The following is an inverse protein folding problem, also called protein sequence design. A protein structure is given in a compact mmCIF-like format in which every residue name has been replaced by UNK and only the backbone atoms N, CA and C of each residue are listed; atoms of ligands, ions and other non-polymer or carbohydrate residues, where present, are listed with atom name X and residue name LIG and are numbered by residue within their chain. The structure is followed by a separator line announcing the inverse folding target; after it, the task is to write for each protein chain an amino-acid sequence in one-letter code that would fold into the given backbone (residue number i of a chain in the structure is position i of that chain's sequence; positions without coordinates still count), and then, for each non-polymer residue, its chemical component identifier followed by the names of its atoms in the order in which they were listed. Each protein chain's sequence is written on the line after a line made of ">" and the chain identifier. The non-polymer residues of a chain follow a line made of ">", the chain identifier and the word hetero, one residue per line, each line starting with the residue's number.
data_IF_868016117356
#
_entry.id   IF_868016117356
#
_cell.length_a   1.000
_cell.length_b   1.000
_cell.length_c   1.000
_cell.angle_alpha   90.00
_cell.angle_beta   90.00
_cell.angle_gamma   90.00
#
_symmetry.space_group_name_H-M   'P 1'
#
loop_
_entity.id
_entity.type
_entity.pdbx_description
1 polymer ?
#
# COMPACT_ATOMS: atom_id res chain seq x y z
N UNK A 1 -55.65 -6.56 15.30
CA UNK A 1 -54.55 -6.26 14.98
C UNK A 1 -54.04 -4.63 14.88
N UNK A 2 -53.49 -4.11 15.58
CA UNK A 2 -53.59 -2.68 16.16
C UNK A 2 -52.48 -1.91 15.15
N UNK A 3 -53.62 -0.81 14.48
CA UNK A 3 -53.32 0.43 13.75
C UNK A 3 -51.61 0.80 14.03
N UNK A 4 -51.19 1.20 15.17
CA UNK A 4 -49.53 1.46 15.39
C UNK A 4 -48.88 0.78 15.01
N UNK A 5 -48.79 -1.11 14.50
CA UNK A 5 -47.72 -1.70 13.70
C UNK A 5 -47.85 -1.09 12.36
N UNK A 6 -48.85 -0.66 11.52
CA UNK A 6 -48.71 -0.55 10.33
C UNK A 6 -47.84 0.95 9.72
N UNK A 7 -48.09 1.88 10.71
CA UNK A 7 -47.58 2.74 10.66
C UNK A 7 -45.59 2.99 11.06
N UNK A 8 -45.61 1.86 11.64
CA UNK A 8 -44.03 1.58 12.33
C UNK A 8 -43.20 0.98 10.65
N UNK A 9 -44.00 0.29 10.35
CA UNK A 9 -43.83 -0.82 8.65
C UNK A 9 -43.68 0.62 7.44
N UNK A 10 -44.82 1.61 7.73
CA UNK A 10 -44.23 2.32 7.01
C UNK A 10 -43.83 2.83 7.06
N UNK A 11 -43.25 3.51 7.93
CA UNK A 11 -42.49 4.78 8.03
C UNK A 11 -40.72 4.04 8.00
N UNK A 12 -40.53 2.98 8.47
CA UNK A 12 -39.08 2.17 8.07
C UNK A 12 -38.87 1.97 6.55
N UNK A 13 -40.33 1.50 6.02
CA UNK A 13 -40.38 1.24 4.19
C UNK A 13 -39.78 2.80 3.54
N UNK A 14 -40.67 3.80 4.24
CA UNK A 14 -40.48 5.17 3.56
C UNK A 14 -38.50 6.11 4.27
N UNK A 15 -37.86 5.46 5.40
CA UNK A 15 -36.50 5.71 5.16
C UNK A 15 -35.73 4.82 4.27
N UNK A 16 -36.22 4.18 3.53
CA UNK A 16 -35.61 3.65 2.41
C UNK A 16 -35.86 3.85 1.21
N UNK A 17 -36.75 4.73 0.77
CA UNK A 17 -37.22 5.35 -0.16
C UNK A 17 -36.92 7.10 -0.27
N UNK A 18 -35.74 7.32 0.61
CA UNK A 18 -35.09 8.76 0.03
C UNK A 18 -34.59 8.40 -0.95
N UNK A 19 -34.79 8.57 -2.56
CA UNK A 19 -34.23 8.47 -3.59
C UNK A 19 -33.23 8.76 -2.84
N UNK A 20 -31.39 8.26 -3.25
CA UNK A 20 -30.18 8.47 -3.20
C UNK A 20 -30.73 9.71 -4.61
N UNK A 21 -30.68 11.15 -4.13
CA UNK A 21 -30.76 12.24 -4.60
C UNK A 21 -29.58 12.45 -5.51
N UNK A 22 -29.59 11.73 -7.11
CA UNK A 22 -28.21 12.33 -7.89
C UNK A 22 -28.10 13.75 -7.18
N UNK A 23 -27.42 13.76 -5.84
CA UNK A 23 -27.11 15.01 -5.71
C UNK A 23 -25.78 15.07 -6.91
N UNK A 24 -25.43 15.97 -7.59
CA UNK A 24 -24.39 16.28 -8.46
C UNK A 24 -23.19 16.05 -7.61
N UNK A 25 -22.30 14.56 -7.64
CA UNK A 25 -21.35 14.44 -6.63
C UNK A 25 -20.04 14.87 -7.55
N UNK A 26 -19.02 16.46 -7.19
CA UNK A 26 -18.52 16.68 -7.64
C UNK A 26 -16.95 15.39 -8.25
N UNK A 27 -16.59 15.17 -9.62
CA UNK A 27 -15.90 14.41 -9.64
C UNK A 27 -14.75 14.29 -8.70
N UNK A 28 -13.88 13.16 -8.44
CA UNK A 28 -12.81 13.06 -7.14
C UNK A 28 -11.72 14.50 -7.52
N UNK A 29 -11.51 15.35 -6.66
CA UNK A 29 -10.83 16.67 -6.49
C UNK A 29 -9.82 16.46 -6.09
N UNK A 30 -8.56 16.70 -6.29
CA UNK A 30 -7.07 16.18 -4.96
C UNK A 30 -7.26 17.70 -4.28
N UNK A 31 -7.17 17.45 -2.96
CA UNK A 31 -7.06 18.38 -2.07
C UNK A 31 -5.69 19.20 -2.34
N UNK A 32 -6.14 20.43 -1.60
CA UNK A 32 -4.94 21.48 -1.79
C UNK A 32 -3.73 20.99 -1.02
N UNK A 33 -2.15 21.15 -1.60
CA UNK A 33 -1.02 20.59 -1.57
C UNK A 33 -0.77 18.87 -1.76
N UNK A 34 -1.67 17.98 -2.44
CA UNK A 34 -1.54 17.19 -3.27
C UNK A 34 -0.31 16.68 -4.00
N UNK A 35 0.12 17.47 -4.72
CA UNK A 35 1.27 18.05 -5.79
C UNK A 35 2.97 17.67 -4.61
N UNK A 36 2.34 18.57 -3.64
CA UNK A 36 3.77 17.98 -2.85
C UNK A 36 3.75 16.71 -1.79
N UNK A 37 2.23 16.46 -1.35
CA UNK A 37 2.72 14.88 -0.77
C UNK A 37 2.92 14.11 -1.83
N UNK A 38 2.29 13.94 -2.96
CA UNK A 38 2.75 12.89 -4.39
C UNK A 38 4.67 13.13 -4.70
N UNK A 39 5.41 14.26 -4.19
CA UNK A 39 6.61 14.51 -4.28
C UNK A 39 7.24 13.59 -3.20
N UNK A 40 6.83 14.20 -2.41
CA UNK A 40 7.60 13.41 -0.84
C UNK A 40 7.70 11.57 -1.16
N UNK A 41 6.56 11.26 -1.23
CA UNK A 41 5.94 9.92 -1.43
C UNK A 41 6.77 9.64 -2.92
N UNK A 42 7.09 9.96 -3.85
CA UNK A 42 8.27 9.79 -4.97
C UNK A 42 9.13 9.61 -4.43
N UNK A 43 10.43 10.80 -3.78
CA UNK A 43 10.74 10.19 -3.11
C UNK A 43 11.02 9.37 -2.10
N UNK A 44 10.17 8.52 -1.28
CA UNK A 44 9.99 7.54 -0.26
C UNK A 44 10.23 6.49 -1.13
N UNK A 45 9.81 6.58 -2.39
CA UNK A 45 9.67 5.24 -3.42
C UNK A 45 11.08 4.83 -4.05
N UNK A 46 11.55 5.68 -4.32
CA UNK A 46 13.16 5.93 -5.17
C UNK A 46 13.89 5.44 -3.71
N UNK A 47 13.85 6.37 -2.90
CA UNK A 47 15.24 5.65 -2.05
C UNK A 47 14.71 4.33 -1.56
N UNK A 48 13.42 3.87 -1.49
CA UNK A 48 13.20 2.30 -1.15
C UNK A 48 13.92 1.45 -2.04
N UNK A 49 13.56 1.56 -3.32
CA UNK A 49 14.09 1.07 -4.81
C UNK A 49 15.60 0.91 -4.46
N UNK A 50 16.15 2.12 -4.38
CA UNK A 50 17.62 2.24 -4.18
C UNK A 50 18.16 1.15 -3.12
N UNK A 51 17.60 1.49 -1.61
CA UNK A 51 17.83 0.64 -1.00
C UNK A 51 17.81 -0.85 -0.75
N UNK A 52 16.86 -1.26 -1.17
CA UNK A 52 16.75 -2.70 -1.58
C UNK A 52 17.68 -3.27 -2.55
N UNK A 53 17.74 -2.37 -3.46
CA UNK A 53 18.88 -2.51 -4.74
C UNK A 53 20.59 -2.11 -4.01
N UNK A 54 20.72 -1.89 -3.27
CA UNK A 54 22.16 -1.50 -2.20
C UNK A 54 22.34 -2.34 -1.23
N UNK A 55 21.05 -3.08 -0.82
CA UNK A 55 20.60 -4.37 0.18
C UNK A 55 21.22 -5.17 -0.71
N UNK A 56 20.43 -5.87 -1.60
CA UNK A 56 20.88 -6.98 -2.44
C UNK A 56 21.98 -7.36 -2.84
N UNK A 57 22.91 -6.18 -3.97
CA UNK A 57 24.12 -6.40 -4.18
C UNK A 57 25.00 -6.39 -3.15
N UNK A 58 24.88 -5.28 -2.11
CA UNK A 58 25.87 -5.14 -1.05
C UNK A 58 25.74 -6.34 -0.19
N UNK A 59 24.75 -7.14 -0.07
CA UNK A 59 24.57 -8.62 0.21
C UNK A 59 25.62 -9.44 -0.54
N UNK A 60 25.41 -9.38 -1.74
CA UNK A 60 26.28 -10.52 -2.63
C UNK A 60 27.70 -10.23 -2.06
N UNK A 61 28.32 -9.02 -2.19
CA UNK A 61 29.71 -8.61 -2.21
C UNK A 61 29.75 -9.07 -0.77
N UNK A 62 29.27 -8.73 0.65
CA UNK A 62 29.55 -9.39 1.57
C UNK A 62 29.74 -10.83 1.80
N UNK A 63 28.73 -11.69 1.51
CA UNK A 63 28.54 -12.78 1.02
C UNK A 63 29.82 -13.63 0.15
N UNK A 64 30.31 -13.00 -0.75
CA UNK A 64 31.51 -12.93 -1.82
C UNK A 64 32.76 -12.81 -0.68
N UNK A 65 32.52 -11.80 0.12
CA UNK A 65 33.50 -11.34 1.00
C UNK A 65 34.03 -12.72 1.95
N UNK A 66 32.78 -12.45 2.60
CA UNK A 66 32.91 -13.68 3.35
C UNK A 66 33.84 -15.15 3.21
N UNK A 67 33.37 -15.53 2.23
CA UNK A 67 33.89 -16.79 1.69
C UNK A 67 35.37 -16.28 1.03
N UNK A 68 36.17 -15.41 0.37
CA UNK A 68 37.20 -15.08 0.16
C UNK A 68 37.58 -15.05 1.51
N UNK A 69 37.80 -14.38 2.15
CA UNK A 69 38.73 -13.99 3.28
C UNK A 69 38.32 -14.95 4.38
N UNK A 70 37.75 -15.68 4.43
CA UNK A 70 36.86 -16.94 5.41
C UNK A 70 36.58 -16.31 7.09
N UNK A 71 35.81 -15.41 6.45
CA UNK A 71 35.37 -14.53 7.61
C UNK A 71 33.95 -14.67 7.83
N UNK A 72 33.76 -15.22 8.39
CA UNK A 72 32.65 -16.36 8.53
C UNK A 72 30.95 -15.19 9.50
N UNK A 73 31.53 -14.41 9.98
CA UNK A 73 30.44 -13.02 10.20
C UNK A 73 29.68 -12.66 8.80
N UNK A 74 30.64 -12.17 8.13
CA UNK A 74 30.46 -10.82 6.87
C UNK A 74 29.60 -12.28 5.71
N UNK A 75 30.06 -13.14 5.54
CA UNK A 75 29.54 -14.53 4.69
C UNK A 75 27.91 -14.64 4.89
N UNK A 76 27.74 -14.84 6.57
CA UNK A 76 25.96 -14.85 7.33
C UNK A 76 25.65 -13.35 7.21
N UNK A 77 25.62 -12.56 7.24
CA UNK A 77 25.74 -11.08 7.15
C UNK A 77 24.99 -10.78 5.21
N UNK A 78 26.29 -11.36 4.60
CA UNK A 78 25.88 -11.07 3.19
C UNK A 78 24.51 -11.54 2.96
N UNK A 79 24.49 -12.98 3.06
CA UNK A 79 23.31 -14.21 3.13
C UNK A 79 21.84 -13.57 3.89
N UNK A 80 21.81 -13.04 4.52
CA UNK A 80 21.00 -12.14 5.49
C UNK A 80 20.57 -11.00 4.74
N UNK A 81 21.21 -10.16 4.17
CA UNK A 81 20.88 -9.16 3.26
C UNK A 81 20.31 -9.38 2.20
N UNK A 82 20.76 -10.90 1.30
CA UNK A 82 19.89 -10.63 -0.08
C UNK A 82 18.24 -11.28 -0.11
N UNK A 83 18.15 -12.47 1.26
CA UNK A 83 17.22 -12.63 1.77
C UNK A 83 16.08 -11.62 2.17
N UNK A 84 17.12 -10.45 2.85
CA UNK A 84 15.66 -9.76 3.34
C UNK A 84 15.95 -8.54 1.99
N UNK A 85 16.51 -8.22 1.22
CA UNK A 85 15.94 -7.47 0.10
C UNK A 85 15.03 -8.59 -0.65
N UNK A 86 15.21 -9.38 -0.96
CA UNK A 86 14.30 -10.52 -1.69
C UNK A 86 12.88 -10.31 -1.24
N UNK A 87 12.66 -10.25 0.26
CA UNK A 87 11.07 -10.23 0.84
C UNK A 87 10.93 -8.26 1.12
N UNK A 88 11.31 -7.75 1.37
CA UNK A 88 11.60 -6.41 0.53
C UNK A 88 10.98 -5.97 -0.71
N UNK A 89 11.38 -6.48 -1.58
CA UNK A 89 11.81 -6.32 -2.74
C UNK A 89 9.98 -6.68 -3.38
N UNK A 90 9.41 -7.92 -2.66
CA UNK A 90 8.60 -8.55 -3.12
C UNK A 90 7.27 -7.66 -2.43
N UNK A 91 7.36 -7.10 -0.99
CA UNK A 91 6.55 -6.34 -0.21
C UNK A 91 6.02 -5.00 -1.17
N UNK A 92 7.64 -4.41 -1.54
CA UNK A 92 7.38 -3.08 -2.14
C UNK A 92 6.53 -3.39 -3.22
N UNK A 93 6.98 -4.23 -4.18
CA UNK A 93 5.81 -4.61 -5.89
C UNK A 93 4.46 -5.02 -5.20
N UNK A 94 4.30 -6.29 -4.16
CA UNK A 94 3.21 -6.50 -4.14
C UNK A 94 2.21 -5.22 -3.57
N UNK A 95 2.50 -4.92 -2.65
CA UNK A 95 2.27 -3.81 -1.59
C UNK A 95 1.88 -2.53 -2.50
N UNK A 96 2.34 -2.19 -3.05
CA UNK A 96 2.02 -1.02 -4.19
C UNK A 96 1.17 -2.16 -5.34
N UNK A 97 0.73 -2.70 -5.88
CA UNK A 97 -0.23 -3.54 -6.55
C UNK A 97 -1.19 -3.41 -5.49
N UNK A 98 -1.44 -4.48 -4.43
CA UNK A 98 -2.53 -4.03 -4.18
C UNK A 98 -3.18 -2.95 -3.61
N UNK A 99 -2.62 -1.82 -3.12
CA UNK A 99 -3.10 -0.51 -2.67
C UNK A 99 -3.58 0.29 -4.08
N UNK A 100 -2.74 0.21 -5.18
CA UNK A 100 -3.48 0.58 -6.44
C UNK A 100 -4.64 -0.13 -7.11
N UNK A 101 -4.73 -1.22 -6.64
CA UNK A 101 -6.09 -2.61 -6.76
C UNK A 101 -7.61 -1.86 -6.12
N UNK A 102 -6.97 -1.63 -5.03
CA UNK A 102 -7.68 -1.36 -4.06
C UNK A 102 -8.57 0.14 -4.13
N UNK A 103 -7.57 1.35 -4.52
CA UNK A 103 -8.03 2.38 -4.92
C UNK A 103 -8.39 2.86 -6.09
N UNK A 104 -8.25 1.88 -7.46
CA UNK A 104 -9.31 1.94 -8.57
C UNK A 104 -10.62 1.17 -7.96
N UNK A 105 -10.85 0.08 -7.51
CA UNK A 105 -12.35 0.12 -7.28
C UNK A 105 -13.52 0.71 -6.22
N UNK A 106 -12.50 1.88 -5.48
CA UNK A 106 -13.10 2.81 -4.67
C UNK A 106 -13.23 4.23 -5.69
N UNK A 107 -12.81 4.15 -6.95
CA UNK A 107 -13.32 5.51 -7.67
C UNK A 107 -14.25 5.23 -8.46
#
# INVERSE_FOLDING_TARGET
>A
MSIPHLLADTLLTQIHLLPAQDIPNPGAEAPPGAPAIERVVGYLRWIAGVCILGLFFGGIVAATAGRLWDHHGSGRLGARLIVGSLALALLFGLGYTLVSQFAATAA
#
